data_IF_566958898012
#
_entry.id   IF_566958898012
#
_cell.length_a   1.000
_cell.length_b   1.000
_cell.length_c   1.000
_cell.angle_alpha   90.00
_cell.angle_beta   90.00
_cell.angle_gamma   90.00
#
_symmetry.space_group_name_H-M   'P 1'
#
loop_
_entity.id
_entity.type
_entity.pdbx_description
1 polymer ?
#
# COMPACT_ATOMS: atom_id res chain seq x y z
N UNK A 1 -10.25 10.25 10.11
CA UNK A 1 -10.35 8.38 10.23
C UNK A 1 -11.01 7.61 8.65
N UNK A 2 -10.21 7.07 8.40
CA UNK A 2 -10.24 6.38 6.80
C UNK A 2 -12.06 6.28 6.24
N UNK A 3 -12.43 6.66 5.50
CA UNK A 3 -14.05 6.50 5.34
C UNK A 3 -13.42 5.21 3.71
N UNK A 4 -13.71 4.54 3.73
CA UNK A 4 -13.59 3.30 3.52
C UNK A 4 -15.18 3.09 4.03
N UNK A 5 -15.81 2.83 2.76
CA UNK A 5 -17.28 2.24 3.38
C UNK A 5 -17.87 1.46 4.67
N UNK A 6 -18.41 1.89 6.12
CA UNK A 6 -18.10 1.17 6.57
C UNK A 6 -18.97 -0.70 6.90
N UNK A 7 -19.77 -0.15 5.40
CA UNK A 7 -19.85 -1.33 4.90
C UNK A 7 -19.59 -2.33 3.89
N UNK A 8 -18.30 -2.03 3.74
CA UNK A 8 -17.37 -2.45 2.61
C UNK A 8 -17.22 -3.54 3.06
N UNK A 9 -17.01 -4.51 2.08
CA UNK A 9 -16.47 -6.28 2.93
C UNK A 9 -15.17 -6.23 3.31
N UNK A 10 -14.61 -7.41 4.58
CA UNK A 10 -13.75 -7.19 4.85
C UNK A 10 -13.19 -8.70 4.93
N UNK A 11 -11.45 -9.00 4.65
CA UNK A 11 -10.96 -8.01 4.77
C UNK A 11 -11.00 -7.23 3.08
N UNK A 12 -10.50 -5.60 3.13
CA UNK A 12 -10.65 -4.92 2.00
C UNK A 12 -9.16 -5.32 1.36
N UNK A 13 -9.73 -5.54 0.01
CA UNK A 13 -8.73 -5.13 -1.27
C UNK A 13 -7.55 -4.33 -1.39
N UNK A 14 -6.45 -4.39 -0.78
CA UNK A 14 -5.56 -3.01 -1.63
C UNK A 14 -4.84 -3.98 -2.88
N UNK A 15 -5.30 -3.15 -3.68
CA UNK A 15 -4.58 -3.78 -5.08
C UNK A 15 -3.40 -3.11 -4.72
N UNK A 16 -1.80 -3.59 -4.51
CA UNK A 16 -0.40 -3.59 -4.70
C UNK A 16 0.24 -2.93 -6.23
N UNK A 17 0.25 -2.22 -6.07
CA UNK A 17 1.09 -0.60 -7.00
C UNK A 17 -0.01 -0.85 -7.99
N UNK A 18 -1.44 -0.58 -7.67
CA UNK A 18 -2.60 -0.30 -8.68
C UNK A 18 -3.36 -2.06 -9.01
N UNK A 19 -2.68 -2.62 -8.87
CA UNK A 19 -3.06 -4.20 -9.27
C UNK A 19 -2.05 -4.78 -10.05
N UNK A 20 -0.89 -4.74 -9.87
CA UNK A 20 0.22 -5.30 -10.73
C UNK A 20 0.31 -6.30 -11.24
N UNK A 21 -0.96 -7.12 -11.20
CA UNK A 21 -1.22 -8.97 -12.59
C UNK A 21 -2.35 -8.25 -13.14
N UNK A 22 -2.83 -6.92 -13.14
CA UNK A 22 -3.84 -6.48 -13.87
C UNK A 22 -3.58 -5.49 -15.51
N UNK A 23 -2.87 -4.85 -14.66
CA UNK A 23 -1.97 -4.25 -15.78
C UNK A 23 -0.51 -3.28 -15.69
N UNK A 24 0.61 -2.61 -16.22
CA UNK A 24 1.60 -1.80 -15.74
C UNK A 24 1.62 -1.40 -14.24
N UNK A 25 2.26 -1.74 -13.48
CA UNK A 25 2.06 -1.47 -11.96
C UNK A 25 2.37 0.12 -11.79
N UNK A 26 1.53 0.52 -11.30
CA UNK A 26 1.61 1.91 -10.54
C UNK A 26 1.39 3.25 -11.87
N UNK A 27 0.18 3.01 -12.51
CA UNK A 27 -0.36 3.39 -13.78
C UNK A 27 -1.47 3.44 -13.80
N UNK A 28 -2.18 5.12 -14.03
CA UNK A 28 -3.88 4.79 -14.17
C UNK A 28 -4.64 4.04 -14.95
N UNK A 29 -4.10 3.47 -16.08
CA UNK A 29 -4.38 1.76 -15.80
C UNK A 29 -5.00 0.95 -15.18
N UNK A 30 -3.68 0.47 -14.67
CA UNK A 30 -3.55 -0.97 -13.38
C UNK A 30 -4.55 -0.15 -12.61
N UNK A 31 -4.57 1.10 -12.14
CA UNK A 31 -5.78 2.00 -11.43
C UNK A 31 -7.33 1.18 -12.11
N UNK A 32 -7.67 1.76 -12.82
CA UNK A 32 -8.97 1.49 -13.33
C UNK A 32 -8.93 0.07 -13.81
N UNK A 33 -8.17 -1.17 -13.48
CA UNK A 33 -8.39 -2.40 -13.78
C UNK A 33 -8.42 -2.78 -12.54
N UNK A 34 -8.01 -2.36 -11.23
CA UNK A 34 -8.11 -2.97 -9.72
C UNK A 34 -9.56 -2.22 -9.59
N UNK A 35 -10.28 -0.87 -10.22
CA UNK A 35 -11.10 -0.53 -9.71
C UNK A 35 -13.01 -1.52 -10.02
N UNK A 36 -12.51 -2.06 -11.55
CA UNK A 36 -12.94 -2.83 -12.37
C UNK A 36 -12.90 -4.14 -11.83
N UNK A 37 -11.91 -4.41 -11.25
CA UNK A 37 -11.76 -5.86 -10.24
C UNK A 37 -12.68 -5.96 -8.86
N UNK A 38 -12.91 -4.51 -8.85
CA UNK A 38 -14.08 -4.55 -7.46
C UNK A 38 -12.97 -4.17 -5.76
N UNK A 39 -11.65 -4.13 -6.22
CA UNK A 39 -10.71 -3.72 -5.25
C UNK A 39 -11.36 -2.70 -4.27
N UNK A 40 -11.35 -2.30 -2.93
CA UNK A 40 -11.26 -1.18 -2.19
C UNK A 40 -10.36 0.10 -1.74
N UNK A 41 -9.12 -0.69 -2.19
CA UNK A 41 -8.12 0.75 -2.08
C UNK A 41 -6.92 0.53 -3.22
N UNK A 42 -6.44 1.17 -3.44
CA UNK A 42 -5.37 1.49 -4.53
C UNK A 42 -3.91 1.95 -3.69
N UNK A 43 -3.26 0.60 -4.20
CA UNK A 43 -1.38 1.27 -3.16
C UNK A 43 -0.71 1.30 -4.08
N UNK A 44 0.03 2.40 -4.26
CA UNK A 44 1.47 2.84 -5.16
C UNK A 44 2.37 3.64 -4.54
N UNK A 45 3.76 3.23 -5.06
CA UNK A 45 4.98 3.87 -3.97
C UNK A 45 4.90 5.22 -4.68
N UNK A 46 5.44 5.83 -3.75
CA UNK A 46 6.25 7.46 -4.07
C UNK A 46 7.37 7.40 -4.28
N UNK A 47 8.06 8.34 -5.31
CA UNK A 47 9.58 8.65 -5.36
C UNK A 47 9.43 10.07 -5.64
N UNK A 48 10.68 10.95 -5.27
CA UNK A 48 10.85 12.11 -5.49
C UNK A 48 12.09 12.14 -6.78
N UNK A 49 11.90 13.11 -7.47
CA UNK A 49 12.89 13.69 -8.62
C UNK A 49 13.53 14.59 -8.40
N UNK A 50 14.46 14.64 -9.51
CA UNK A 50 15.59 15.91 -9.17
C UNK A 50 14.92 17.41 -9.12
N UNK A 51 14.05 17.64 -9.87
CA UNK A 51 13.70 18.83 -9.90
C UNK A 51 12.34 18.67 -8.87
N UNK A 52 12.10 17.88 -7.78
CA UNK A 52 11.26 18.30 -6.74
C UNK A 52 9.67 17.40 -6.96
N UNK A 53 9.23 16.84 -7.99
CA UNK A 53 8.23 15.63 -8.39
C UNK A 53 7.87 14.52 -7.66
N UNK A 54 7.13 14.62 -6.94
CA UNK A 54 6.52 13.31 -6.26
C UNK A 54 6.02 12.27 -7.44
N UNK A 55 6.40 11.17 -7.63
CA UNK A 55 5.95 10.56 -8.75
C UNK A 55 5.82 8.97 -8.21
N UNK A 56 4.79 7.97 -8.63
CA UNK A 56 4.76 6.74 -8.42
C UNK A 56 5.24 5.48 -9.27
N UNK A 57 6.44 5.57 -8.32
CA UNK A 57 7.51 4.49 -8.79
C UNK A 57 7.67 3.56 -7.82
N UNK A 58 8.42 2.40 -7.83
CA UNK A 58 8.26 1.39 -6.86
C UNK A 58 10.35 1.11 -6.44
N UNK A 59 10.99 1.46 -7.38
CA UNK A 59 12.23 1.19 -7.44
C UNK A 59 12.78 2.12 -7.33
N UNK A 60 14.03 2.66 -7.26
CA UNK A 60 15.21 3.73 -6.79
C UNK A 60 16.08 4.18 -8.09
N UNK A 61 15.87 3.25 -9.27
CA UNK A 61 16.49 3.25 -10.60
C UNK A 61 15.16 2.71 -11.48
N UNK A 62 15.65 2.68 -12.80
CA UNK A 62 14.91 2.47 -13.86
C UNK A 62 15.04 1.08 -14.85
N UNK A 63 16.01 0.55 -14.11
CA UNK A 63 16.59 -0.96 -14.64
C UNK A 63 15.57 -1.78 -14.72
N UNK A 64 14.46 -2.58 -13.71
CA UNK A 64 13.77 -2.96 -14.04
C UNK A 64 12.61 -3.29 -14.78
N UNK A 65 12.44 -1.56 -14.59
CA UNK A 65 10.91 -1.32 -15.30
C UNK A 65 11.56 -0.51 -16.90
N UNK A 66 12.92 -0.18 -17.07
CA UNK A 66 12.77 0.40 -18.32
C UNK A 66 14.12 -0.18 -19.28
N UNK A 67 15.26 -0.93 -18.36
CA UNK A 67 16.56 -1.36 -19.01
C UNK A 67 17.56 -0.41 -18.45
N UNK A 68 16.73 0.89 -18.13
CA UNK A 68 17.89 1.90 -17.90
C UNK A 68 18.52 2.00 -16.44
N UNK A 69 19.52 2.58 -16.41
CA UNK A 69 20.50 2.35 -15.09
C UNK A 69 20.35 3.72 -14.32
N UNK A 70 19.48 4.79 -14.98
CA UNK A 70 19.48 6.37 -14.34
C UNK A 70 18.12 5.99 -12.92
N UNK A 71 19.17 6.39 -11.70
CA UNK A 71 17.99 6.87 -10.69
C UNK A 71 17.42 8.22 -10.93
N UNK A 72 16.26 7.85 -9.86
CA UNK A 72 14.71 8.53 -10.03
C UNK A 72 15.45 10.05 -9.70
N UNK A 73 16.24 10.36 -8.70
CA UNK A 73 16.42 11.33 -7.59
C UNK A 73 17.55 12.02 -8.40
N UNK A 74 17.95 11.04 -9.90
CA UNK A 74 18.96 11.97 -10.78
C UNK A 74 18.26 12.48 -12.10
N UNK A 75 16.96 11.77 -11.53
CA UNK A 75 16.36 12.74 -13.14
C UNK A 75 14.95 13.32 -13.27
N UNK A 76 14.97 14.25 -13.94
CA UNK A 76 13.64 15.08 -13.70
C UNK A 76 12.57 14.53 -14.17
N UNK A 77 11.24 14.96 -14.60
CA UNK A 77 9.92 14.80 -14.55
C UNK A 77 9.79 14.70 -15.77
N UNK A 78 10.16 15.51 -16.87
CA UNK A 78 10.32 15.46 -18.19
C UNK A 78 11.14 14.01 -18.80
N UNK A 79 12.11 13.88 -17.76
CA UNK A 79 13.21 12.53 -18.79
C UNK A 79 12.20 11.66 -18.05
N UNK A 80 11.41 11.28 -17.15
CA UNK A 80 11.31 10.27 -16.70
C UNK A 80 9.77 9.68 -17.12
N UNK A 81 8.84 10.58 -17.94
CA UNK A 81 7.84 10.66 -18.16
C UNK A 81 8.04 9.98 -20.26
N UNK A 82 9.15 10.74 -20.65
CA UNK A 82 9.50 10.47 -21.47
C UNK A 82 9.82 8.82 -21.87
N UNK A 83 10.81 7.78 -21.22
CA UNK A 83 11.20 6.56 -20.53
C UNK A 83 9.70 6.09 -19.85
N UNK A 84 8.74 6.33 -19.39
CA UNK A 84 7.60 5.50 -18.88
C UNK A 84 6.61 6.39 -19.17
N UNK A 85 5.98 5.66 -20.11
CA UNK A 85 4.69 6.11 -20.54
C UNK A 85 3.54 5.85 -19.84
N UNK A 86 3.03 6.32 -18.77
CA UNK A 86 1.67 6.31 -18.10
C UNK A 86 2.48 6.32 -16.76
N UNK A 87 3.61 6.93 -16.62
CA UNK A 87 4.22 7.47 -15.05
C UNK A 87 2.99 8.42 -14.49
N UNK A 88 2.88 8.34 -13.03
CA UNK A 88 1.69 9.20 -12.69
C UNK A 88 2.93 10.17 -12.02
N UNK A 89 2.61 11.51 -11.86
CA UNK A 89 2.70 11.94 -10.20
C UNK A 89 1.75 12.03 -9.28
N UNK A 90 1.71 12.40 -8.14
CA UNK A 90 1.17 12.41 -7.06
C UNK A 90 -0.38 12.85 -7.12
N UNK A 91 -0.51 14.01 -7.73
CA UNK A 91 -1.76 14.64 -8.38
C UNK A 91 -2.27 13.72 -9.31
N UNK A 92 -1.65 13.54 -10.35
CA UNK A 92 -2.48 12.62 -11.05
C UNK A 92 -2.82 11.18 -10.78
N UNK A 93 -2.15 10.66 -9.58
CA UNK A 93 -2.56 9.37 -8.55
C UNK A 93 -3.40 9.75 -8.05
N UNK A 94 -3.42 10.64 -6.98
CA UNK A 94 -4.71 11.29 -6.26
C UNK A 94 -6.43 11.20 -7.20
N UNK A 95 -6.41 11.97 -8.07
CA UNK A 95 -7.22 11.95 -9.02
C UNK A 95 -7.50 10.33 -9.79
N UNK A 96 -6.96 9.73 -10.26
CA UNK A 96 -7.13 8.64 -10.64
C UNK A 96 -7.71 7.37 -9.96
N UNK A 97 -7.55 7.50 -8.78
CA UNK A 97 -7.13 6.30 -7.72
C UNK A 97 -9.14 6.69 -6.97
N UNK A 98 -9.66 7.77 -7.41
CA UNK A 98 -11.03 8.38 -7.47
C UNK A 98 -11.76 7.27 -8.05
N UNK A 99 -12.77 6.77 -7.03
CA UNK A 99 -13.25 6.69 -5.45
C UNK A 99 -12.49 6.38 -4.04
N UNK A 100 -11.66 5.04 -5.19
CA UNK A 100 -11.11 4.06 -3.98
C UNK A 100 -9.97 4.80 -2.94
N UNK A 101 -9.65 4.14 -1.63
CA UNK A 101 -8.88 4.45 -1.05
C UNK A 101 -7.11 4.60 -1.18
N UNK A 102 -7.00 5.53 -1.57
CA UNK A 102 -5.43 5.12 -1.47
C UNK A 102 -4.11 5.32 -0.63
N UNK A 103 -3.23 4.76 -0.66
CA UNK A 103 -2.15 3.72 0.34
C UNK A 103 -0.94 4.24 -0.81
N UNK A 104 -0.34 5.52 0.04
CA UNK A 104 0.65 6.25 -0.59
C UNK A 104 2.03 5.52 0.43
N UNK A 105 3.12 4.26 -0.20
CA UNK A 105 3.68 3.87 0.02
C UNK A 105 5.02 4.74 -0.27
N UNK A 106 5.20 5.92 0.98
CA UNK A 106 6.36 6.49 0.67
C UNK A 106 7.72 5.64 1.24
N UNK A 107 8.74 6.20 -0.10
CA UNK A 107 9.82 5.49 0.08
C UNK A 107 11.05 6.51 0.39
N UNK A 108 10.66 7.50 0.86
CA UNK A 108 11.36 8.56 0.93
C UNK A 108 11.75 8.71 2.85
N UNK A 109 12.49 8.98 2.85
CA UNK A 109 13.25 9.31 4.97
C UNK A 109 13.21 10.74 5.15
N UNK A 110 12.96 11.62 4.22
CA UNK A 110 13.32 13.01 4.74
C UNK A 110 11.50 13.50 5.27
N UNK A 111 11.54 14.09 6.43
CA UNK A 111 10.09 14.46 6.81
C UNK A 111 9.72 15.85 6.02
N UNK A 112 10.61 16.43 5.06
CA UNK A 112 10.16 17.57 4.37
C UNK A 112 9.23 16.99 3.49
N UNK A 113 9.41 15.70 3.10
CA UNK A 113 8.27 15.54 2.13
C UNK A 113 6.59 14.92 2.35
N UNK A 114 6.96 15.30 3.50
CA UNK A 114 4.98 14.91 4.70
C UNK A 114 4.46 16.04 4.27
N UNK A 115 4.56 17.51 4.41
CA UNK A 115 3.87 18.33 3.73
C UNK A 115 2.91 18.56 2.13
N UNK A 116 4.28 18.61 1.38
CA UNK A 116 3.23 18.62 -0.08
C UNK A 116 2.58 17.01 -0.24
N UNK A 117 3.11 15.89 0.21
CA UNK A 117 1.96 15.02 0.40
C UNK A 117 0.74 14.73 0.68
N UNK A 118 0.34 15.77 2.25
CA UNK A 118 -0.50 15.86 2.53
C UNK A 118 -1.70 17.08 2.15
N UNK A 119 -0.65 18.13 1.62
CA UNK A 119 -1.72 19.09 0.33
C UNK A 119 -2.06 18.96 -0.60
N UNK A 120 -1.41 17.91 -1.66
CA UNK A 120 -2.41 17.24 -2.97
C UNK A 120 -3.30 16.49 -2.37
N UNK A 121 -3.07 15.62 -1.22
CA UNK A 121 -3.75 14.90 -0.60
C UNK A 121 -5.45 15.80 -0.44
N UNK A 122 -5.15 16.78 0.70
CA UNK A 122 -5.94 18.05 0.58
C UNK A 122 -7.06 18.39 -0.41
N UNK A 123 -6.07 18.77 -1.86
CA UNK A 123 -6.25 19.53 -2.63
C UNK A 123 -7.01 18.47 -3.41
N UNK A 124 -6.95 16.96 -3.41
CA UNK A 124 -7.87 16.20 -4.21
C UNK A 124 -9.08 15.76 -3.58
N UNK A 125 -9.02 16.20 -2.58
CA UNK A 125 -10.66 15.82 -1.16
C UNK A 125 -10.05 14.45 -0.44
N UNK A 126 -9.12 14.20 -0.79
CA UNK A 126 -8.35 12.61 -0.59
C UNK A 126 -8.15 12.44 0.86
N UNK A 127 -7.95 13.43 1.62
CA UNK A 127 -7.38 12.76 3.29
C UNK A 127 -8.27 12.20 3.68
N UNK A 128 -9.60 12.00 3.41
CA UNK A 128 -10.36 10.71 4.10
C UNK A 128 -10.58 9.63 3.85
N UNK A 129 -9.52 9.17 2.32
CA UNK A 129 -9.18 8.11 1.75
C UNK A 129 -7.98 7.39 1.95
N UNK A 130 -7.16 8.75 1.87
CA UNK A 130 -5.63 8.50 2.09
C UNK A 130 -5.16 7.81 3.24
N UNK A 131 -4.22 7.05 2.96
CA UNK A 131 -3.56 6.14 4.03
C UNK A 131 -1.89 6.58 3.69
N UNK A 132 -1.18 7.44 4.47
CA UNK A 132 -0.03 7.28 4.22
C UNK A 132 0.91 6.08 5.04
N UNK A 133 2.01 5.53 4.25
CA UNK A 133 2.39 3.81 4.33
C UNK A 133 4.31 4.54 4.80
N UNK A 134 4.62 4.87 6.07
CA UNK A 134 5.73 5.10 6.64
C UNK A 134 6.25 4.27 7.37
N UNK A 135 7.86 3.94 7.08
CA UNK A 135 9.00 2.77 7.31
C UNK A 135 9.71 3.46 9.10
N UNK A 136 9.69 4.97 9.30
CA UNK A 136 10.35 5.11 10.37
C UNK A 136 9.20 6.26 11.05
N UNK A 137 9.43 5.60 12.44
CA UNK A 137 8.99 6.16 13.76
C UNK A 137 8.22 7.55 14.00
N UNK A 138 10.18 7.92 13.45
CA UNK A 138 9.88 9.58 13.41
C UNK A 138 9.03 10.29 12.35
N UNK A 139 9.00 9.38 11.31
CA UNK A 139 7.72 10.24 10.16
C UNK A 139 6.85 10.03 10.62
N UNK A 140 6.44 8.77 11.24
CA UNK A 140 4.78 8.90 11.86
C UNK A 140 4.66 9.75 12.43
N UNK A 141 5.58 10.31 13.81
CA UNK A 141 4.96 11.03 14.57
C UNK A 141 4.82 12.54 13.95
N UNK A 142 5.79 12.86 13.30
CA UNK A 142 5.82 14.23 12.23
C UNK A 142 4.36 14.18 11.51
N UNK A 143 3.79 13.29 10.62
CA UNK A 143 2.57 13.36 10.14
C UNK A 143 1.57 13.40 10.86
N UNK A 144 1.82 12.46 12.06
CA UNK A 144 0.48 12.63 13.06
C UNK A 144 0.23 14.07 13.03
N UNK A 145 1.25 14.76 13.95
CA UNK A 145 1.48 15.79 14.04
C UNK A 145 0.90 17.18 12.99
N UNK A 146 1.46 16.47 11.82
CA UNK A 146 0.77 17.82 10.60
C UNK A 146 -0.23 17.74 10.37
N UNK A 147 -1.19 16.66 10.24
CA UNK A 147 -2.46 16.11 10.05
C UNK A 147 -2.88 15.31 11.07
N UNK A 148 -3.73 15.43 11.94
CA UNK A 148 -4.06 15.17 13.21
C UNK A 148 -5.05 13.62 12.72
N UNK A 149 -5.86 13.86 11.46
CA UNK A 149 -6.74 12.61 10.97
C UNK A 149 -6.32 12.02 9.90
N UNK A 150 -5.45 12.45 9.36
CA UNK A 150 -4.79 11.09 8.91
C UNK A 150 -4.29 9.92 8.53
N UNK A 151 -4.94 8.67 8.34
CA UNK A 151 -4.60 6.99 8.38
C UNK A 151 -2.80 7.08 8.26
N UNK A 152 -2.08 6.87 8.97
CA UNK A 152 -0.78 6.27 8.66
C UNK A 152 -0.70 4.58 9.02
N UNK A 153 0.16 3.95 7.88
CA UNK A 153 0.09 2.62 8.17
C UNK A 153 1.52 2.68 8.87
N UNK A 154 2.06 1.97 9.54
CA UNK A 154 3.63 1.48 10.17
C UNK A 154 3.91 0.47 9.10
N UNK A 155 4.62 0.47 8.24
CA UNK A 155 5.39 -0.70 7.70
C UNK A 155 6.84 -0.83 7.97
N UNK A 156 6.57 -1.69 9.27
CA UNK A 156 7.59 -2.04 9.92
C UNK A 156 8.52 -3.12 9.58
N UNK A 157 9.60 -3.00 10.17
CA UNK A 157 10.23 -4.14 9.48
C UNK A 157 10.61 -5.29 10.72
N UNK A 158 10.01 -4.78 12.04
CA UNK A 158 10.05 -5.63 13.19
C UNK A 158 8.67 -6.04 12.98
N UNK A 159 7.98 -7.20 13.07
CA UNK A 159 6.36 -7.48 13.19
C UNK A 159 5.94 -7.96 14.60
N UNK A 160 7.09 -7.46 15.48
CA UNK A 160 6.34 -7.26 17.04
C UNK A 160 6.89 -5.81 17.35
N UNK A 161 7.16 -4.85 16.72
CA UNK A 161 7.11 -3.16 16.88
C UNK A 161 5.45 -2.40 16.77
N UNK A 162 4.67 -3.54 17.30
CA UNK A 162 2.95 -2.78 17.26
C UNK A 162 2.61 -1.64 18.22
N UNK A 163 3.55 -1.57 19.70
CA UNK A 163 3.31 -0.74 20.47
C UNK A 163 4.52 0.77 20.08
N UNK A 164 5.40 0.45 19.37
CA UNK A 164 6.47 1.44 19.10
C UNK A 164 5.49 2.19 18.10
N UNK A 165 5.27 1.58 17.13
CA UNK A 165 3.87 2.52 15.89
C UNK A 165 3.02 2.99 16.33
N UNK A 166 2.09 2.38 17.53
CA UNK A 166 0.87 3.02 18.25
C UNK A 166 1.13 4.34 18.65
N UNK A 167 2.52 3.80 19.84
CA UNK A 167 3.37 5.47 20.28
C UNK A 167 3.16 6.50 18.75
N UNK A 168 3.71 6.25 17.97
CA UNK A 168 4.39 6.99 16.38
C UNK A 168 3.52 7.56 15.78
N UNK A 169 1.83 7.02 16.41
CA UNK A 169 0.64 7.41 16.08
C UNK A 169 -0.02 6.89 14.81
N UNK A 170 0.70 5.24 14.52
CA UNK A 170 -0.12 4.95 13.40
C UNK A 170 -1.56 4.47 13.56
N UNK A 171 -2.40 4.22 12.84
CA UNK A 171 -4.07 3.64 12.53
C UNK A 171 -3.86 2.32 12.26
N UNK A 172 -2.98 2.06 11.30
CA UNK A 172 -2.69 0.55 10.62
C UNK A 172 -0.83 -0.02 10.84
N UNK A 173 -1.26 -1.20 11.23
CA UNK A 173 0.28 -2.16 11.02
C UNK A 173 0.14 -3.28 10.04
N UNK A 174 1.22 -3.27 9.45
CA UNK A 174 1.35 -4.30 7.86
C UNK A 174 2.31 -5.38 8.60
N UNK A 175 1.82 -6.48 8.40
CA UNK A 175 2.53 -7.42 8.50
C UNK A 175 2.83 -8.40 6.89
N UNK A 176 3.94 -8.98 7.12
CA UNK A 176 4.16 -9.83 6.12
C UNK A 176 3.65 -11.37 5.83
N UNK A 177 3.04 -11.66 5.14
CA UNK A 177 2.00 -13.12 4.93
C UNK A 177 2.82 -14.40 5.83
N UNK A 178 4.27 -14.18 5.73
CA UNK A 178 4.77 -15.75 7.08
C UNK A 178 5.02 -15.32 8.36
N UNK A 179 4.55 -13.73 8.79
CA UNK A 179 4.99 -13.32 10.13
C UNK A 179 3.22 -13.17 10.65
N UNK A 180 2.23 -13.45 9.67
CA UNK A 180 0.55 -13.03 10.24
C UNK A 180 0.38 -14.25 11.01
N UNK A 181 -0.03 -14.19 12.30
CA UNK A 181 -0.69 -15.18 13.16
C UNK A 181 -1.81 -14.63 14.09
N UNK A 182 -2.59 -14.95 14.82
CA UNK A 182 -3.48 -14.84 15.25
C UNK A 182 -3.26 -13.97 16.51
N UNK A 183 -2.31 -14.56 17.17
CA UNK A 183 -1.36 -13.31 18.30
C UNK A 183 -1.03 -12.09 18.16
N UNK A 184 -0.71 -11.82 16.97
CA UNK A 184 -0.26 -10.52 16.01
C UNK A 184 -1.49 -9.57 15.97
N UNK A 185 -2.34 -10.55 15.20
CA UNK A 185 -3.60 -9.83 14.67
C UNK A 185 -4.50 -9.14 15.87
N UNK A 186 -4.61 -10.16 16.81
CA UNK A 186 -5.24 -9.77 18.23
C UNK A 186 -4.01 -8.91 18.82
N UNK A 187 -2.82 -8.46 19.08
CA UNK A 187 -2.47 -7.75 19.82
C UNK A 187 -2.53 -6.22 18.60
N UNK A 188 -2.03 -6.34 17.08
CA UNK A 188 -2.87 -4.86 16.63
C UNK A 188 -4.07 -4.27 16.63
N UNK A 189 -4.83 -5.01 16.82
CA UNK A 189 -6.53 -4.87 17.36
C UNK A 189 -6.80 -4.32 18.90
N UNK A 190 -6.11 -4.88 19.74
CA UNK A 190 -5.76 -4.27 21.26
C UNK A 190 -4.83 -3.45 21.56
N UNK A 191 -3.96 -2.82 20.30
CA UNK A 191 -3.88 -1.27 20.34
C UNK A 191 -4.51 -0.23 19.70
N UNK A 192 -5.83 -0.83 18.92
CA UNK A 192 -6.34 0.50 18.70
C UNK A 192 -6.01 0.28 16.95
N UNK A 193 -5.60 -0.45 16.42
CA UNK A 193 -5.03 -0.38 15.08
C UNK A 193 -5.72 -1.47 13.85
N UNK A 194 -5.54 -1.54 12.73
CA UNK A 194 -6.33 -2.36 12.03
C UNK A 194 -4.69 -2.75 11.54
N UNK A 195 -4.95 -4.10 10.70
CA UNK A 195 -4.17 -4.82 9.94
C UNK A 195 -4.11 -5.06 9.05
N UNK A 196 -3.00 -4.98 8.35
CA UNK A 196 -2.43 -5.33 6.84
C UNK A 196 -1.82 -6.55 6.48
N UNK A 197 -2.47 -7.36 5.72
CA UNK A 197 -1.47 -8.53 5.40
C UNK A 197 -0.81 -8.53 4.06
N UNK A 198 0.23 -8.61 3.81
CA UNK A 198 1.53 -8.14 2.58
C UNK A 198 1.11 -9.50 1.82
N UNK A 199 1.18 -10.05 0.93
CA UNK A 199 1.28 -11.00 0.38
C UNK A 199 2.61 -11.31 -0.12
N UNK A 200 3.15 -12.71 -0.35
CA UNK A 200 4.09 -12.95 -0.87
C UNK A 200 5.36 -12.86 0.08
N UNK A 201 6.69 -12.86 -0.84
CA UNK A 201 8.01 -12.22 0.31
C UNK A 201 8.29 -10.87 0.14
N UNK A 202 9.24 -10.35 1.18
CA UNK A 202 10.18 -9.22 0.95
C UNK A 202 11.01 -9.38 -0.13
N UNK A 203 11.48 -9.93 -0.41
CA UNK A 203 12.62 -10.21 -1.35
C UNK A 203 12.43 -10.73 -2.83
N UNK A 204 13.55 -11.19 -3.44
CA UNK A 204 13.44 -11.91 -4.93
C UNK A 204 13.81 -13.20 -4.50
N UNK A 205 14.49 -13.38 -3.34
CA UNK A 205 15.36 -14.51 -3.13
C UNK A 205 14.36 -14.88 -2.02
N UNK A 206 14.05 -16.39 -2.39
CA UNK A 206 13.45 -16.87 -1.18
C UNK A 206 14.00 -17.16 0.27
N UNK A 207 13.31 -16.83 1.03
CA UNK A 207 13.39 -16.84 2.79
C UNK A 207 12.92 -17.59 3.71
N UNK A 208 13.48 -18.28 4.13
CA UNK A 208 12.72 -19.36 4.89
C UNK A 208 11.66 -19.14 5.85
N UNK A 209 10.80 -19.99 5.77
CA UNK A 209 9.59 -19.94 6.41
C UNK A 209 8.13 -18.74 5.61
N UNK A 210 8.84 -18.15 4.56
CA UNK A 210 7.79 -17.26 3.61
C UNK A 210 7.39 -18.28 2.16
N UNK A 211 6.24 -17.77 2.16
CA UNK A 211 6.08 -18.68 0.74
C UNK A 211 7.00 -18.19 -0.58
N UNK A 212 6.58 -19.55 -1.13
CA UNK A 212 7.36 -19.29 -2.65
C UNK A 212 7.18 -18.14 -3.52
N UNK A 213 6.21 -17.28 -3.08
CA UNK A 213 6.25 -16.33 -4.11
C UNK A 213 6.61 -15.02 -3.99
N UNK A 214 6.75 -14.14 -5.18
CA UNK A 214 7.25 -12.84 -5.28
C UNK A 214 6.41 -11.50 -4.04
N UNK A 215 6.34 -10.36 -4.21
CA UNK A 215 5.78 -9.73 -3.19
C UNK A 215 4.81 -9.55 -4.00
N UNK A 216 3.47 -9.31 -3.58
CA UNK A 216 2.51 -8.95 -4.19
C UNK A 216 1.81 -10.55 -4.49
N UNK A 217 2.37 -11.82 -4.93
CA UNK A 217 2.09 -13.11 -5.24
C UNK A 217 1.36 -13.70 -3.88
N UNK A 218 0.20 -14.24 -4.32
CA UNK A 218 -0.50 -15.44 -3.35
C UNK A 218 -1.23 -16.39 -4.28
N UNK A 219 -1.64 -17.82 -3.31
CA UNK A 219 -2.42 -18.83 -4.20
C UNK A 219 -3.47 -18.62 -3.76
N UNK A 220 -4.66 -19.90 -4.09
CA UNK A 220 -6.09 -19.96 -3.01
C UNK A 220 -5.51 -20.27 -1.90
N UNK A 221 -4.77 -21.28 -1.72
CA UNK A 221 -3.93 -21.66 -0.79
C UNK A 221 -4.13 -20.54 0.77
N UNK A 222 -3.09 -19.61 0.54
CA UNK A 222 -2.26 -18.80 0.87
C UNK A 222 -3.62 -17.75 1.07
N UNK A 223 -4.65 -17.43 0.50
CA UNK A 223 -5.33 -16.68 0.87
C UNK A 223 -6.27 -17.00 1.76
N UNK A 224 -6.80 -18.56 1.71
CA UNK A 224 -7.52 -19.15 2.94
C UNK A 224 -7.20 -18.64 4.01
N UNK A 225 -5.67 -19.09 4.13
CA UNK A 225 -4.99 -19.23 5.51
C UNK A 225 -5.19 -17.71 6.27
N UNK A 226 -5.04 -17.12 5.14
CA UNK A 226 -4.77 -15.33 5.71
C UNK A 226 -6.20 -15.19 5.90
N UNK A 227 -7.64 -15.23 5.13
CA UNK A 227 -8.98 -15.05 6.12
C UNK A 227 -9.39 -15.79 7.43
N UNK A 228 -8.73 -16.54 7.29
CA UNK A 228 -9.07 -17.26 8.99
C UNK A 228 -8.16 -16.54 9.91
N UNK A 229 -7.04 -15.72 9.65
CA UNK A 229 -6.61 -15.07 10.78
C UNK A 229 -7.60 -13.75 10.84
N UNK A 230 -8.64 -13.54 10.01
CA UNK A 230 -9.45 -12.23 9.83
C UNK A 230 -8.72 -10.76 10.11
N UNK A 231 -7.74 -10.33 8.86
CA UNK A 231 -7.55 -9.12 8.84
C UNK A 231 -8.36 -8.54 8.46
N UNK A 232 -7.75 -6.67 8.82
CA UNK A 232 -9.23 -5.46 8.04
C UNK A 232 -8.55 -5.43 6.95
N UNK A 233 -7.32 -5.76 6.42
CA UNK A 233 -6.80 -5.83 4.49
C UNK A 233 -6.12 -6.69 4.21
N UNK A 234 -6.26 -6.82 3.28
CA UNK A 234 -4.88 -7.71 2.48
C UNK A 234 -4.39 -6.93 1.10
N UNK A 235 -3.08 -6.85 0.77
CA UNK A 235 -2.48 -6.38 -0.48
C UNK A 235 -1.78 -7.33 -1.15
N UNK A 236 -2.32 -7.29 -2.34
CA UNK A 236 -1.94 -8.25 -3.22
C UNK A 236 -1.96 -7.72 -4.75
N UNK A 237 -1.20 -8.04 -5.51
CA UNK A 237 -1.16 -7.90 -7.15
C UNK A 237 -2.00 -8.26 -7.93
N UNK A 238 -2.90 -8.89 -7.37
CA UNK A 238 -4.49 -9.86 -8.40
C UNK A 238 -6.08 -9.33 -7.00
N UNK A 239 -6.33 -8.37 -6.90
CA UNK A 239 -7.48 -8.22 -5.85
C UNK A 239 -8.58 -9.07 -6.18
N UNK A 240 -8.79 -10.15 -7.05
CA UNK A 240 -9.62 -10.67 -7.68
C UNK A 240 -9.80 -11.96 -6.83
N UNK A 241 -8.32 -12.62 -6.71
CA UNK A 241 -8.22 -13.84 -5.38
C UNK A 241 -8.62 -13.59 -4.24
N UNK A 242 -8.38 -12.21 -3.90
CA UNK A 242 -9.47 -12.19 -2.32
C UNK A 242 -10.44 -12.15 -2.70
N UNK A 243 -11.29 -11.26 -3.56
CA UNK A 243 -12.99 -10.84 -4.04
C UNK A 243 -13.68 -12.14 -3.81
N UNK A 244 -13.01 -13.09 -4.79
CA UNK A 244 -13.76 -14.50 -5.30
C UNK A 244 -13.62 -15.08 -3.98
N UNK A 245 -12.49 -15.57 -2.79
CA UNK A 245 -12.42 -16.61 -1.84
C UNK A 245 -13.69 -15.92 -0.84
N UNK A 246 -13.62 -14.29 -0.76
CA UNK A 246 -14.70 -14.23 0.29
C UNK A 246 -16.22 -14.32 0.08
N UNK A 247 -16.41 -13.92 -1.44
CA UNK A 247 -17.90 -14.63 -1.91
C UNK A 247 -17.99 -15.59 -2.13
N UNK A 248 -17.02 -16.57 -1.83
CA UNK A 248 -17.28 -18.37 -1.10
C UNK A 248 -17.66 -18.47 -0.20
N UNK A 249 -17.12 -17.56 0.85
CA UNK A 249 -17.05 -17.53 2.56
C UNK A 249 -18.35 -16.81 2.82
N UNK A 250 -18.98 -16.12 2.38
CA UNK A 250 -20.03 -15.77 2.43
C UNK A 250 -21.51 -16.27 2.02
N UNK A 251 -21.57 -17.52 1.39
CA UNK A 251 -22.03 -18.80 0.69
C UNK A 251 -21.88 -19.60 1.67
N UNK A 252 -21.24 -20.00 2.47
CA UNK A 252 -21.33 -21.35 2.93
C UNK A 252 -21.41 -20.77 4.34
N UNK A 253 -22.61 -20.56 5.14
CA UNK A 253 -23.07 -20.68 6.65
C UNK A 253 -22.91 -21.43 7.27
N UNK A 254 -21.91 -21.11 8.35
CA UNK A 254 -21.97 -22.26 9.79
C UNK A 254 -22.78 -23.16 10.43
#
# INVERSE_FOLDING_TARGET
MLTVDPGAPRPLAIAHRGGALLAAENTAEAFRAASAAGAEMIETDLRLTRDGHLVCLHDADLHRIAGDSRHVADSDLATLAALLPGLLTLDEAVAASAPLGLLLDVKLLDPAILPPIIAALAAGDSLRRGVLGLRDPALLAAARQLSPDIALLAFAADPDAIAEAKAAGASWFRLWQAEADEARIAAIRAAGMRSVIMTGQPRSVALPGYPPFPVGRVDAEGIRRILALQPDAVMLDDPRLLIAARAVTALSPS
#
